data_IF_165727572797
#
_entry.id   IF_165727572797
#
_cell.length_a   1.000
_cell.length_b   1.000
_cell.length_c   1.000
_cell.angle_alpha   90.00
_cell.angle_beta   90.00
_cell.angle_gamma   90.00
#
_symmetry.space_group_name_H-M   'P 1'
#
loop_
_entity.id
_entity.type
_entity.pdbx_description
1 polymer ?
#
# COMPACT_ATOMS: atom_id res chain seq x y z
N UNK A 1 17.38 -1.95 -17.65
CA UNK A 1 16.15 -2.13 -17.76
C UNK A 1 14.85 -2.25 -19.34
N UNK A 2 14.54 -3.47 -19.64
CA UNK A 2 13.88 -3.01 -20.75
C UNK A 2 12.60 -2.89 -20.92
N UNK A 3 11.72 -2.02 -21.74
CA UNK A 3 10.29 -1.59 -21.65
C UNK A 3 9.61 -2.71 -22.82
N UNK A 4 8.59 -2.77 -21.93
CA UNK A 4 7.79 -4.07 -22.82
C UNK A 4 6.34 -3.00 -22.64
N UNK A 5 5.74 -3.48 -24.16
CA UNK A 5 4.53 -2.89 -24.35
C UNK A 5 3.20 -3.54 -23.60
N UNK A 6 2.13 -2.17 -22.89
CA UNK A 6 1.12 -3.20 -21.82
C UNK A 6 0.18 -3.94 -22.71
N UNK A 7 0.10 -4.05 -23.92
CA UNK A 7 -0.58 -5.21 -24.77
C UNK A 7 0.50 -6.53 -24.95
N UNK A 8 1.74 -7.07 -23.73
CA UNK A 8 2.98 -8.13 -24.58
C UNK A 8 2.02 -8.90 -24.31
N UNK A 9 2.39 -10.00 -25.31
CA UNK A 9 2.29 -11.69 -24.89
C UNK A 9 3.10 -12.31 -24.03
N UNK A 10 3.34 -13.35 -23.78
CA UNK A 10 3.98 -14.30 -22.78
C UNK A 10 5.23 -14.43 -23.80
N UNK A 11 5.71 -14.61 -25.18
CA UNK A 11 6.22 -15.01 -25.83
C UNK A 11 7.72 -13.29 -25.72
N UNK A 12 6.65 -12.15 -25.68
CA UNK A 12 7.59 -10.80 -25.77
C UNK A 12 8.06 -10.69 -24.23
N UNK A 13 6.91 -11.46 -23.45
CA UNK A 13 7.67 -11.02 -21.81
C UNK A 13 8.82 -12.09 -21.51
N UNK A 14 8.86 -13.20 -22.30
CA UNK A 14 10.28 -14.19 -22.72
C UNK A 14 11.67 -13.17 -22.82
N UNK A 15 10.97 -12.95 -24.02
CA UNK A 15 12.30 -12.27 -25.02
C UNK A 15 12.84 -11.52 -23.83
N UNK A 16 12.48 -10.58 -22.72
CA UNK A 16 12.81 -9.65 -21.98
C UNK A 16 13.17 -9.87 -20.46
N UNK A 17 13.47 -11.52 -20.00
CA UNK A 17 13.73 -11.95 -19.27
C UNK A 17 15.25 -12.10 -19.44
N UNK A 18 15.87 -12.27 -18.22
CA UNK A 18 17.65 -12.20 -17.60
C UNK A 18 17.78 -14.05 -17.37
N UNK A 19 18.34 -14.59 -17.53
CA UNK A 19 18.45 -15.99 -17.32
C UNK A 19 19.85 -15.82 -15.66
N UNK A 20 20.47 -14.94 -15.72
CA UNK A 20 21.64 -14.35 -14.08
C UNK A 20 20.94 -13.71 -13.56
N UNK A 21 19.85 -13.28 -13.44
CA UNK A 21 18.94 -12.47 -12.37
C UNK A 21 17.61 -12.51 -12.29
N UNK A 22 17.14 -11.83 -10.94
CA UNK A 22 16.13 -11.68 -10.95
C UNK A 22 15.16 -11.08 -11.47
N UNK A 23 14.34 -11.48 -12.43
CA UNK A 23 13.20 -10.19 -13.37
C UNK A 23 12.00 -9.53 -12.23
N UNK A 24 11.79 -8.37 -12.12
CA UNK A 24 10.55 -7.83 -12.08
C UNK A 24 10.16 -7.13 -13.03
N UNK A 25 9.25 -7.12 -12.45
CA UNK A 25 8.04 -6.47 -13.76
C UNK A 25 7.59 -5.78 -13.08
N UNK A 26 7.40 -4.38 -13.55
CA UNK A 26 6.05 -3.40 -13.19
C UNK A 26 5.73 -2.86 -14.39
N UNK A 27 4.13 -3.06 -14.37
CA UNK A 27 3.09 -2.67 -14.98
C UNK A 27 3.32 -1.02 -14.94
N UNK A 28 2.88 -0.55 -16.62
CA UNK A 28 3.10 0.66 -16.53
C UNK A 28 1.25 1.70 -15.92
N UNK A 29 0.44 0.81 -15.42
CA UNK A 29 -0.49 1.82 -14.55
C UNK A 29 -0.73 0.67 -13.18
N UNK A 30 -1.05 1.23 -12.22
CA UNK A 30 -1.71 0.65 -11.10
C UNK A 30 -3.38 0.41 -11.24
N UNK A 31 -3.67 0.30 -12.45
CA UNK A 31 -5.55 -0.02 -13.03
C UNK A 31 -6.03 -1.26 -12.93
N UNK A 32 -7.04 -1.55 -12.72
CA UNK A 32 -7.55 -2.80 -12.45
C UNK A 32 -7.24 -3.91 -13.93
N UNK A 33 -7.85 -2.71 -14.71
CA UNK A 33 -7.44 -3.18 -16.45
C UNK A 33 -6.28 -4.04 -16.83
N UNK A 34 -5.46 -3.17 -16.37
CA UNK A 34 -3.73 -3.71 -16.42
C UNK A 34 -3.54 -5.37 -16.25
N UNK A 35 -4.38 -4.92 -14.57
CA UNK A 35 -3.86 -6.13 -14.10
C UNK A 35 -4.57 -8.07 -14.71
N UNK A 36 -5.85 -7.06 -15.71
CA UNK A 36 -6.89 -8.70 -16.28
C UNK A 36 -5.83 -8.79 -17.58
N UNK A 37 -5.15 -7.69 -17.92
CA UNK A 37 -4.60 -8.41 -19.45
C UNK A 37 -3.05 -9.12 -19.02
N UNK A 38 -2.55 -8.39 -18.38
CA UNK A 38 -0.91 -8.26 -17.70
C UNK A 38 -1.07 -10.25 -16.60
N UNK A 39 -1.31 -10.23 -15.92
CA UNK A 39 -1.71 -11.26 -14.72
C UNK A 39 -1.71 -12.92 -15.39
N UNK A 40 -2.68 -13.36 -16.64
CA UNK A 40 -2.68 -14.26 -17.41
C UNK A 40 -0.99 -14.34 -17.90
N UNK A 41 -0.63 -13.67 -18.42
CA UNK A 41 0.35 -13.46 -19.45
C UNK A 41 2.12 -14.12 -18.77
N UNK A 42 1.92 -13.21 -17.15
CA UNK A 42 2.83 -13.64 -16.62
C UNK A 42 2.78 -15.12 -15.99
N UNK A 43 1.68 -15.29 -15.50
CA UNK A 43 1.67 -16.41 -15.01
C UNK A 43 1.73 -17.37 -15.88
N UNK A 44 1.05 -17.66 -17.32
CA UNK A 44 1.85 -18.49 -18.33
C UNK A 44 3.45 -18.61 -18.38
N UNK A 45 3.98 -17.48 -18.24
CA UNK A 45 5.56 -17.15 -18.13
C UNK A 45 5.99 -18.02 -17.02
N UNK A 46 5.94 -17.63 -15.90
CA UNK A 46 6.21 -18.26 -14.87
C UNK A 46 6.33 -19.80 -14.98
N UNK A 47 5.00 -20.23 -15.22
CA UNK A 47 4.52 -22.08 -15.68
C UNK A 47 5.09 -22.60 -16.63
N UNK A 48 5.75 -21.74 -17.61
CA UNK A 48 6.93 -22.15 -18.65
C UNK A 48 8.38 -22.11 -18.17
N UNK A 49 8.71 -21.02 -17.26
CA UNK A 49 9.55 -21.24 -17.12
C UNK A 49 9.91 -21.01 -15.75
N UNK A 50 10.08 -22.44 -14.94
CA UNK A 50 10.16 -22.29 -13.60
C UNK A 50 11.70 -22.06 -13.44
N UNK A 51 12.30 -22.48 -13.58
CA UNK A 51 13.66 -22.02 -13.38
C UNK A 51 14.26 -20.81 -13.24
N UNK A 52 13.19 -19.48 -13.53
CA UNK A 52 13.56 -17.86 -13.36
C UNK A 52 12.97 -17.65 -12.26
N UNK A 53 13.54 -16.73 -11.68
CA UNK A 53 13.23 -16.02 -10.42
C UNK A 53 12.02 -14.46 -11.64
N UNK A 54 11.01 -14.75 -11.05
CA UNK A 54 10.18 -13.90 -11.85
C UNK A 54 9.22 -13.13 -10.49
N UNK A 55 9.37 -11.69 -10.40
CA UNK A 55 8.18 -11.18 -9.53
C UNK A 55 7.81 -10.15 -9.97
N UNK A 56 6.48 -9.65 -9.41
CA UNK A 56 5.75 -8.47 -9.71
C UNK A 56 5.86 -7.50 -8.64
N UNK A 57 5.99 -6.15 -9.61
CA UNK A 57 6.25 -5.31 -8.36
C UNK A 57 4.85 -4.05 -8.84
N UNK A 58 4.41 -3.40 -7.76
CA UNK A 58 3.11 -3.17 -8.49
C UNK A 58 2.74 -1.50 -7.25
N UNK A 59 1.65 -1.69 -7.35
CA UNK A 59 0.79 0.41 -7.13
C UNK A 59 -0.07 -0.29 -5.67
N UNK A 60 0.06 0.94 -5.09
CA UNK A 60 -0.64 1.22 -3.55
C UNK A 60 -2.23 0.72 -3.94
N UNK A 61 -2.97 0.79 -5.11
CA UNK A 61 -4.19 0.52 -5.37
C UNK A 61 -4.62 -0.67 -5.14
N UNK A 62 -3.49 -1.56 -5.49
CA UNK A 62 -3.66 -3.06 -5.41
C UNK A 62 -4.34 -3.55 -4.50
N UNK A 63 -4.07 -3.38 -3.66
CA UNK A 63 -4.72 -3.63 -2.27
C UNK A 63 -5.94 -3.76 -2.53
N UNK A 64 -6.63 -2.99 -2.95
CA UNK A 64 -8.42 -2.97 -3.09
C UNK A 64 -8.75 -4.26 -4.32
N UNK A 65 -7.90 -4.84 -5.01
CA UNK A 65 -8.11 -5.59 -5.91
C UNK A 65 -7.60 -7.04 -5.18
N UNK A 66 -6.91 -7.18 -4.31
CA UNK A 66 -6.74 -8.30 -3.95
C UNK A 66 -7.84 -9.24 -3.59
N UNK A 67 -8.83 -8.93 -3.77
CA UNK A 67 -10.28 -10.18 -3.96
C UNK A 67 -10.61 -10.95 -4.60
N UNK A 68 -9.75 -9.80 -5.96
CA UNK A 68 -9.97 -10.26 -7.39
C UNK A 68 -8.81 -11.01 -7.96
N UNK A 69 -8.01 -10.98 -7.34
CA UNK A 69 -6.70 -11.30 -7.87
C UNK A 69 -5.51 -11.93 -6.81
N UNK A 70 -6.47 -12.20 -5.80
CA UNK A 70 -4.93 -13.04 -4.71
C UNK A 70 -4.36 -14.28 -4.71
N UNK A 71 -4.72 -14.88 -5.70
CA UNK A 71 -4.32 -16.16 -6.18
C UNK A 71 -3.00 -16.06 -7.21
N UNK A 72 -3.05 -14.78 -8.01
CA UNK A 72 -2.36 -14.38 -9.23
C UNK A 72 -1.36 -13.73 -8.55
N UNK A 73 -1.46 -13.06 -7.15
CA UNK A 73 -0.13 -12.29 -6.18
C UNK A 73 0.40 -12.65 -5.87
N UNK A 74 -0.41 -14.16 -5.20
CA UNK A 74 0.67 -15.17 -4.80
C UNK A 74 1.56 -16.20 -5.86
N UNK A 75 0.97 -16.18 -6.96
CA UNK A 75 1.64 -17.27 -7.72
C UNK A 75 3.00 -16.27 -8.69
N UNK A 76 3.00 -14.87 -8.79
CA UNK A 76 3.60 -13.83 -9.41
C UNK A 76 4.74 -13.40 -8.20
N UNK A 77 4.63 -13.71 -6.64
CA UNK A 77 5.42 -13.74 -5.98
C UNK A 77 5.39 -11.61 -5.85
N UNK A 78 4.05 -11.35 -5.55
CA UNK A 78 3.86 -9.77 -5.96
C UNK A 78 4.22 -8.72 -4.71
N UNK A 79 4.86 -7.91 -5.34
CA UNK A 79 5.43 -6.48 -3.93
C UNK A 79 4.71 -5.35 -4.31
N UNK A 80 3.54 -4.56 -3.66
CA UNK A 80 3.43 -3.75 -3.59
C UNK A 80 3.94 -2.49 -2.59
N UNK A 81 3.81 -1.27 -2.58
CA UNK A 81 3.75 -0.48 -1.36
C UNK A 81 2.58 0.31 -1.26
N UNK A 82 2.93 0.79 0.43
CA UNK A 82 1.49 0.94 0.86
C UNK A 82 1.66 2.24 1.81
N UNK A 83 1.46 3.72 1.69
CA UNK A 83 1.29 4.19 2.94
C UNK A 83 0.28 3.77 3.94
N UNK A 84 -0.91 3.55 3.11
CA UNK A 84 -2.46 3.49 3.69
C UNK A 84 -2.55 2.13 3.76
N UNK A 85 -2.16 1.47 4.57
CA UNK A 85 -2.46 -0.20 4.94
C UNK A 85 -2.86 -0.24 5.98
N UNK A 86 -4.40 -0.65 5.67
CA UNK A 86 -4.88 -0.75 7.27
C UNK A 86 -5.38 -2.79 7.88
N UNK A 87 -4.45 -2.87 8.30
CA UNK A 87 -5.11 -4.54 9.37
C UNK A 87 -6.06 -4.63 9.40
N UNK A 88 -7.32 -5.25 8.77
CA UNK A 88 -8.62 -5.32 8.67
C UNK A 88 -9.32 -6.10 10.16
N UNK A 89 -7.86 -6.70 10.50
CA UNK A 89 -7.97 -7.85 11.56
C UNK A 89 -7.44 -7.50 12.86
N UNK A 90 -7.06 -6.09 12.87
CA UNK A 90 -6.38 -5.21 13.81
C UNK A 90 -7.67 -5.08 14.84
N UNK A 91 -7.92 -5.42 15.82
CA UNK A 91 -8.46 -4.77 16.83
C UNK A 91 -9.16 -3.24 16.95
N UNK A 92 -8.52 -2.35 17.06
CA UNK A 92 -8.55 -0.89 16.96
C UNK A 92 -9.47 -0.57 15.77
N UNK A 93 -8.91 -1.16 14.63
CA UNK A 93 -10.04 -1.37 12.68
C UNK A 93 -10.58 -1.55 13.22
N UNK A 94 -10.98 -2.83 13.53
CA UNK A 94 -12.76 -3.30 13.76
C UNK A 94 -13.19 -2.47 14.48
N UNK A 95 -12.66 -1.97 15.77
CA UNK A 95 -13.65 -1.34 17.00
C UNK A 95 -13.88 0.22 16.59
N UNK A 96 -12.96 0.88 15.15
CA UNK A 96 -13.40 1.57 14.65
C UNK A 96 -14.20 2.20 13.33
N UNK A 97 -14.15 0.96 12.71
CA UNK A 97 -15.30 0.59 11.77
C UNK A 97 -16.68 0.59 12.55
N UNK A 98 -16.85 -0.01 13.89
CA UNK A 98 -17.82 -0.53 14.11
C UNK A 98 -18.56 0.67 14.62
N UNK A 99 -17.45 1.47 15.54
CA UNK A 99 -18.42 3.05 16.09
C UNK A 99 -18.85 3.89 14.80
N UNK A 100 -17.90 4.09 13.88
CA UNK A 100 -18.25 4.34 12.67
C UNK A 100 -19.51 4.43 12.16
N UNK A 101 -19.51 3.00 11.83
CA UNK A 101 -21.28 2.19 11.72
C UNK A 101 -22.32 2.43 12.38
N UNK A 102 -21.87 2.48 13.96
CA UNK A 102 -22.93 2.91 15.06
C UNK A 102 -23.31 4.69 14.64
N UNK A 103 -22.24 5.69 14.71
CA UNK A 103 -22.51 6.99 14.63
C UNK A 103 -23.34 7.53 13.39
N UNK A 104 -22.75 7.12 12.33
CA UNK A 104 -22.96 7.59 10.56
C UNK A 104 -24.43 6.55 10.07
N UNK A 105 -24.36 5.41 10.94
CA UNK A 105 -25.30 4.53 9.81
C UNK A 105 -24.97 4.02 8.76
N UNK A 106 -23.92 4.34 8.07
CA UNK A 106 -23.30 4.16 6.51
C UNK A 106 -21.75 3.69 7.18
N UNK A 107 -21.57 2.57 5.84
CA UNK A 107 -19.89 2.01 6.10
C UNK A 107 -18.89 2.85 5.68
N UNK A 108 -17.58 2.46 5.95
CA UNK A 108 -17.06 3.33 5.36
C UNK A 108 -16.48 3.10 4.21
N UNK A 109 -16.60 3.86 3.52
CA UNK A 109 -15.94 4.00 1.45
C UNK A 109 -14.98 3.26 1.72
N UNK A 110 -14.80 2.24 1.38
CA UNK A 110 -13.84 1.16 1.30
C UNK A 110 -13.17 1.21 -0.01
N UNK A 111 -12.63 2.94 -0.19
CA UNK A 111 -11.69 3.52 -1.56
C UNK A 111 -10.26 3.64 -0.69
N UNK A 112 -9.35 3.40 -1.81
CA UNK A 112 -8.05 3.86 -1.44
C UNK A 112 -7.51 5.10 -1.43
N UNK A 113 -7.29 6.10 -0.64
CA UNK A 113 -6.80 5.92 0.82
C UNK A 113 -8.39 5.91 1.50
N UNK A 114 -8.39 5.35 2.77
CA UNK A 114 -9.53 5.32 3.17
C UNK A 114 -9.44 6.88 4.29
N UNK A 115 -9.93 7.99 3.71
CA UNK A 115 -9.87 9.21 3.98
C UNK A 115 -10.01 9.08 5.67
N UNK A 116 -11.51 8.10 6.23
CA UNK A 116 -11.90 8.75 7.45
C UNK A 116 -10.89 7.69 8.45
N UNK A 117 -10.34 6.89 8.03
CA UNK A 117 -9.31 6.21 8.88
C UNK A 117 -8.05 7.51 9.20
N UNK A 118 -7.71 7.72 8.16
CA UNK A 118 -6.27 8.95 7.98
C UNK A 118 -6.61 10.01 8.43
N UNK A 119 -8.23 10.39 8.95
CA UNK A 119 -8.91 11.68 9.74
C UNK A 119 -9.06 11.48 10.99
N UNK A 120 -8.91 10.01 11.19
CA UNK A 120 -9.06 9.83 12.83
C UNK A 120 -7.79 9.74 13.34
N UNK A 121 -7.14 8.96 12.67
CA UNK A 121 -5.27 8.82 13.13
C UNK A 121 -4.39 10.10 12.87
N UNK A 122 -4.93 11.04 12.40
CA UNK A 122 -4.64 12.58 12.40
C UNK A 122 -4.82 13.13 13.74
N UNK A 123 -6.02 12.88 13.39
CA UNK A 123 -7.01 13.80 14.80
C UNK A 123 -6.56 13.43 16.22
N UNK A 124 -6.39 11.77 16.01
CA UNK A 124 -6.30 11.01 17.25
C UNK A 124 -4.74 11.42 17.79
N UNK A 125 -4.01 12.09 17.10
CA UNK A 125 -2.34 12.22 17.30
C UNK A 125 -2.02 13.42 17.90
N UNK A 126 -2.56 14.49 16.78
CA UNK A 126 -2.59 15.89 17.48
C UNK A 126 -3.56 15.87 18.72
N UNK A 127 -4.60 15.78 18.89
CA UNK A 127 -5.34 15.42 20.20
C UNK A 127 -4.50 14.92 21.60
N UNK A 128 -4.03 13.71 21.35
CA UNK A 128 -3.19 13.22 22.23
C UNK A 128 -2.33 14.00 22.76
N UNK A 129 -1.28 14.10 21.65
CA UNK A 129 -0.24 15.08 21.51
C UNK A 129 -0.71 16.72 22.81
N UNK A 130 -1.72 17.33 22.27
CA UNK A 130 -1.56 18.27 22.79
C UNK A 130 -2.36 18.27 24.44
N UNK A 131 -3.26 17.02 24.41
CA UNK A 131 -2.94 16.86 26.01
C UNK A 131 -2.41 16.65 26.89
N UNK A 132 -1.28 15.94 25.95
CA UNK A 132 0.04 15.30 27.07
C UNK A 132 1.05 16.70 26.79
N UNK A 133 1.22 17.65 26.31
CA UNK A 133 2.24 18.56 26.29
C UNK A 133 1.82 19.85 25.94
N UNK A 134 0.67 20.19 25.75
CA UNK A 134 -0.35 21.39 25.65
C UNK A 134 0.43 22.27 24.36
N UNK A 135 1.21 23.45 24.88
CA UNK A 135 1.80 24.43 24.10
C UNK A 135 3.49 23.91 23.83
N UNK A 136 3.78 22.69 24.35
CA UNK A 136 5.10 22.32 24.42
C UNK A 136 5.46 21.26 23.21
N UNK A 137 3.96 21.31 22.60
CA UNK A 137 3.36 19.71 21.69
C UNK A 137 4.68 20.12 19.88
N UNK A 138 5.00 21.30 19.81
CA UNK A 138 5.68 21.30 18.76
C UNK A 138 7.35 20.38 19.08
N UNK A 139 8.15 21.01 20.08
CA UNK A 139 9.15 20.76 20.92
C UNK A 139 9.02 18.81 21.40
N UNK A 140 7.80 18.58 21.00
CA UNK A 140 7.80 16.81 21.55
C UNK A 140 6.82 16.25 20.43
N UNK A 141 6.94 16.50 19.12
CA UNK A 141 6.57 16.21 18.12
C UNK A 141 7.72 14.97 17.94
N UNK A 142 8.34 14.66 17.68
CA UNK A 142 9.46 13.74 17.44
C UNK A 142 9.71 12.78 18.94
N UNK A 143 9.40 12.82 19.75
CA UNK A 143 9.08 11.65 21.03
C UNK A 143 7.44 11.03 21.04
N UNK A 144 6.53 11.56 19.98
CA UNK A 144 5.52 11.02 19.89
C UNK A 144 5.02 9.75 19.18
N UNK A 145 4.85 8.29 20.30
CA UNK A 145 4.76 7.51 18.96
C UNK A 145 3.67 6.66 19.66
N UNK A 146 2.69 6.57 18.29
CA UNK A 146 1.31 5.85 18.66
C UNK A 146 0.74 4.80 17.78
N UNK A 147 0.26 4.04 17.91
CA UNK A 147 -0.31 2.96 16.80
C UNK A 147 -1.10 3.46 16.03
N UNK A 148 -1.01 3.74 15.13
CA UNK A 148 -2.27 3.98 14.57
C UNK A 148 -3.05 2.81 13.66
N UNK A 149 -4.27 3.13 13.18
CA UNK A 149 -5.49 1.97 12.31
C UNK A 149 -4.66 2.14 10.97
N UNK A 150 -4.14 2.93 10.38
CA UNK A 150 -4.03 3.06 9.39
C UNK A 150 -2.31 3.84 8.73
N UNK A 151 -2.16 5.11 9.15
CA UNK A 151 -1.28 6.14 9.12
C UNK A 151 -0.37 6.61 10.20
N UNK A 152 0.57 6.04 10.41
CA UNK A 152 1.74 6.19 11.49
C UNK A 152 2.55 7.51 11.19
N UNK A 153 2.65 8.45 12.33
CA UNK A 153 3.13 9.69 11.98
C UNK A 153 4.60 9.68 13.05
N UNK A 154 5.66 9.97 12.43
CA UNK A 154 6.82 10.04 12.71
C UNK A 154 7.43 11.55 12.42
N UNK A 155 7.22 12.58 13.20
CA UNK A 155 7.74 13.89 12.49
C UNK A 155 9.53 13.95 13.42
N UNK A 156 10.02 14.57 12.07
CA UNK A 156 11.33 14.79 12.06
C UNK A 156 11.34 16.14 12.14
N UNK A 157 12.62 16.71 12.76
CA UNK A 157 12.51 18.48 12.69
C UNK A 157 13.61 18.59 11.51
N UNK A 158 13.37 19.33 10.64
CA UNK A 158 14.39 19.36 9.47
C UNK A 158 15.59 20.26 9.57
N UNK A 159 16.07 21.24 10.24
CA UNK A 159 16.61 21.87 10.94
C UNK A 159 16.55 22.98 12.30
N UNK A 160 17.30 23.88 12.78
CA UNK A 160 16.50 24.38 13.67
C UNK A 160 15.58 25.79 13.08
N UNK A 161 16.00 25.87 12.29
CA UNK A 161 15.04 27.00 11.34
C UNK A 161 13.65 26.41 10.26
N UNK A 162 13.60 25.19 10.57
CA UNK A 162 12.52 24.14 9.34
C UNK A 162 11.39 24.01 10.08
N UNK A 163 10.50 23.24 9.25
CA UNK A 163 9.54 22.16 9.90
C UNK A 163 9.34 21.28 10.44
N UNK A 164 8.68 20.47 10.05
CA UNK A 164 8.56 19.28 10.35
C UNK A 164 8.68 18.33 9.35
N UNK A 165 9.12 17.37 8.75
CA UNK A 165 8.72 16.28 7.77
C UNK A 165 7.84 14.68 8.69
N UNK A 166 7.28 14.33 7.99
CA UNK A 166 6.64 12.98 8.30
C UNK A 166 7.13 11.73 7.46
#
# INVERSE_FOLDING_TARGET
MKTVNENATKDMLKEALRSDKDNIFIPTSGKNVMLIKILPQLILLVRDTPEQNIHLFGYPEWQTYTRDHLESFFELDTYFYSSFYTNTLFPAAIQFTNNYHKWYSKDLVSKFPSYGMLGFDTGFFFLKGLSRYGSELENNLPKMNLTPIQTGFKFERVNNWGGFIN
#
